data_IF_347095710898
#
_entry.id   IF_347095710898
#
_cell.length_a   1.000
_cell.length_b   1.000
_cell.length_c   1.000
_cell.angle_alpha   90.00
_cell.angle_beta   90.00
_cell.angle_gamma   90.00
#
_symmetry.space_group_name_H-M   'P 1'
#
loop_
_entity.id
_entity.type
_entity.pdbx_description
1 polymer ?
#
# COMPACT_ATOMS: atom_id res chain seq x y z
N UNK A 1 0.82 5.52 -18.90
CA UNK A 1 2.41 5.42 -18.34
C UNK A 1 2.56 4.68 -16.93
N UNK A 2 3.53 3.65 -16.54
CA UNK A 2 3.30 2.76 -15.57
C UNK A 2 4.19 4.07 -14.22
N UNK A 3 5.09 4.65 -14.57
CA UNK A 3 5.70 6.03 -14.15
C UNK A 3 4.93 7.12 -13.72
N UNK A 4 3.93 7.12 -14.31
CA UNK A 4 2.92 8.52 -13.65
C UNK A 4 1.76 7.96 -12.88
N UNK A 5 1.86 6.61 -13.24
CA UNK A 5 0.76 6.04 -12.18
C UNK A 5 1.71 6.15 -10.58
N UNK A 6 2.29 5.54 -10.76
CA UNK A 6 3.22 5.49 -9.56
C UNK A 6 3.82 6.25 -8.91
N UNK A 7 3.90 7.95 -9.13
CA UNK A 7 3.91 9.22 -8.63
C UNK A 7 2.45 9.96 -8.32
N UNK A 8 1.55 9.38 -9.11
CA UNK A 8 0.05 9.51 -8.67
C UNK A 8 0.08 8.78 -7.14
N UNK A 9 0.37 7.40 -6.54
CA UNK A 9 0.34 6.96 -5.88
C UNK A 9 1.07 7.21 -5.01
N UNK A 10 2.54 7.70 -4.80
CA UNK A 10 3.07 8.51 -4.21
C UNK A 10 2.92 9.84 -3.38
N UNK A 11 1.98 10.47 -4.01
CA UNK A 11 1.29 11.82 -3.80
C UNK A 11 0.19 11.35 -3.09
N UNK A 12 -0.68 10.32 -3.49
CA UNK A 12 -1.90 9.46 -2.40
C UNK A 12 -1.53 9.66 -1.15
N UNK A 13 -0.08 8.47 -1.05
CA UNK A 13 0.07 8.15 0.26
C UNK A 13 0.74 9.59 1.57
N UNK A 14 1.78 10.43 0.86
CA UNK A 14 1.61 11.32 1.47
C UNK A 14 0.24 12.54 1.95
N UNK A 15 -0.67 12.10 1.32
CA UNK A 15 -2.01 12.76 1.42
C UNK A 15 -2.88 11.99 2.69
N UNK A 16 -2.92 10.82 2.39
CA UNK A 16 -3.11 9.46 3.29
C UNK A 16 -2.75 10.14 5.03
N UNK A 17 -1.26 10.43 5.19
CA UNK A 17 -0.80 10.58 6.01
C UNK A 17 -0.73 12.34 6.77
N UNK A 18 -1.22 12.87 6.10
CA UNK A 18 -1.21 14.67 6.30
C UNK A 18 -2.38 15.73 6.35
N UNK A 19 -3.49 14.56 5.59
CA UNK A 19 -5.07 15.47 5.07
C UNK A 19 -5.81 14.15 4.63
N UNK A 20 -5.83 13.20 6.02
CA UNK A 20 -6.84 11.93 5.43
C UNK A 20 -8.36 12.50 4.43
N UNK A 21 -8.54 13.95 5.14
CA UNK A 21 -10.19 14.32 5.04
C UNK A 21 -10.57 15.00 4.00
N UNK A 22 -11.45 14.05 3.10
CA UNK A 22 -12.14 14.07 1.48
C UNK A 22 -11.27 13.16 0.56
N UNK A 23 -10.44 12.38 1.07
CA UNK A 23 -9.88 10.69 0.79
C UNK A 23 -10.74 9.81 0.76
N UNK A 24 -11.25 9.12 -0.36
CA UNK A 24 -11.97 7.55 -0.33
C UNK A 24 -10.94 6.62 0.27
N UNK A 25 -10.66 6.36 1.06
CA UNK A 25 -9.95 5.57 1.92
C UNK A 25 -10.32 4.04 1.77
N UNK A 26 -11.72 3.95 1.93
CA UNK A 26 -12.44 2.15 1.54
C UNK A 26 -11.68 2.14 -0.13
N UNK A 27 -12.11 3.05 -0.69
CA UNK A 27 -11.95 3.02 -2.37
C UNK A 27 -10.20 3.10 -2.79
N UNK A 28 -10.06 3.57 -2.64
CA UNK A 28 -8.53 3.49 -2.25
C UNK A 28 -7.91 2.12 -2.55
N UNK A 29 -8.51 1.18 -1.00
CA UNK A 29 -8.30 -0.21 -0.62
C UNK A 29 -8.86 -0.70 -1.55
N UNK A 30 -10.03 -0.64 -2.40
CA UNK A 30 -10.56 -1.45 -3.52
C UNK A 30 -9.76 -1.62 -4.67
N UNK A 31 -9.36 -0.30 -4.79
CA UNK A 31 -8.19 0.34 -6.29
C UNK A 31 -6.80 -0.78 -5.35
N UNK A 32 -6.59 -0.68 -4.47
CA UNK A 32 -5.28 -1.52 -4.21
C UNK A 32 -5.15 -2.82 -4.21
N UNK A 33 -6.77 -3.80 -4.02
CA UNK A 33 -7.04 -5.06 -4.04
C UNK A 33 -6.89 -5.84 -5.33
N UNK A 34 -7.59 -5.09 -5.88
CA UNK A 34 -8.03 -5.30 -7.77
C UNK A 34 -6.58 -5.21 -8.47
N UNK A 35 -6.08 -4.11 -8.48
CA UNK A 35 -4.93 -4.03 -9.50
C UNK A 35 -3.19 -4.20 -8.75
N UNK A 36 -2.70 -4.43 -7.40
CA UNK A 36 -1.69 -4.53 -6.93
C UNK A 36 -1.16 -5.49 -7.45
N UNK A 37 -1.41 -6.71 -7.50
CA UNK A 37 -1.08 -8.30 -7.79
C UNK A 37 -0.38 -7.95 -9.24
N UNK A 38 -1.07 -7.31 -9.84
CA UNK A 38 -0.65 -7.53 -11.34
C UNK A 38 -0.03 -6.13 -11.97
N UNK A 39 -0.11 -4.97 -11.42
CA UNK A 39 0.67 -3.96 -11.53
C UNK A 39 2.48 -4.61 -11.47
N UNK A 40 3.09 -3.46 -12.19
CA UNK A 40 4.58 -3.33 -12.60
C UNK A 40 5.15 -2.90 -11.39
N UNK A 41 6.22 -3.74 -11.16
CA UNK A 41 6.88 -3.66 -9.64
C UNK A 41 6.70 -2.48 -8.65
N UNK A 42 7.23 -1.18 -9.96
CA UNK A 42 7.81 0.02 -8.95
C UNK A 42 6.26 0.46 -8.29
N UNK A 43 4.95 0.30 -9.15
CA UNK A 43 3.76 0.60 -9.21
C UNK A 43 3.07 -0.55 -7.87
N UNK A 44 3.81 -1.49 -7.84
CA UNK A 44 3.55 -2.49 -6.51
C UNK A 44 3.80 -2.16 -5.32
N UNK A 45 5.17 -1.42 -5.43
CA UNK A 45 5.97 -0.90 -4.48
C UNK A 45 5.69 0.21 -3.73
N UNK A 46 4.74 1.48 -4.38
CA UNK A 46 3.48 2.51 -4.06
C UNK A 46 2.80 2.13 -3.80
N UNK A 47 2.25 1.33 -4.46
CA UNK A 47 0.74 0.94 -3.82
C UNK A 47 0.80 0.11 -2.30
N UNK A 48 1.93 -1.06 -2.36
CA UNK A 48 1.93 -1.26 -1.42
C UNK A 48 2.18 -0.70 0.18
N UNK A 49 2.88 0.42 -0.09
CA UNK A 49 3.34 1.59 0.40
C UNK A 49 1.59 2.29 1.15
N UNK A 50 1.43 2.66 0.27
CA UNK A 50 0.02 3.36 0.14
C UNK A 50 -0.70 2.40 1.35
N UNK A 51 -1.00 1.25 1.20
CA UNK A 51 -1.85 0.11 1.59
C UNK A 51 -1.45 -0.21 3.22
N UNK A 52 0.10 0.06 3.27
CA UNK A 52 0.55 -0.03 5.04
C UNK A 52 -0.08 1.27 5.52
N UNK A 53 0.06 2.84 5.09
CA UNK A 53 0.32 3.53 5.67
C UNK A 53 -1.59 4.07 6.04
N UNK A 54 -2.29 3.43 4.56
CA UNK A 54 -3.63 3.74 5.41
C UNK A 54 -3.79 2.76 6.46
N UNK A 55 -3.45 1.37 7.00
CA UNK A 55 -3.27 0.62 7.80
C UNK A 55 -3.04 1.03 9.06
N UNK A 56 -1.81 2.25 9.00
CA UNK A 56 -1.32 2.84 10.27
C UNK A 56 -2.01 3.48 10.66
N UNK A 57 -2.36 4.70 9.74
CA UNK A 57 -3.07 6.09 10.15
C UNK A 57 -4.21 6.03 10.40
N UNK A 58 -5.14 4.90 9.76
CA UNK A 58 -6.75 4.85 10.18
C UNK A 58 -6.77 3.31 10.64
N UNK A 59 -6.99 3.46 12.08
CA UNK A 59 -7.17 2.04 13.04
C UNK A 59 -8.59 1.74 12.25
N UNK A 60 -9.10 2.18 12.06
CA UNK A 60 -10.57 1.48 11.56
C UNK A 60 -10.64 1.10 10.71
N UNK A 61 -9.34 1.14 9.53
CA UNK A 61 -9.23 0.50 8.11
C UNK A 61 -8.46 -0.87 8.31
N UNK A 62 -7.68 -0.14 9.50
CA UNK A 62 -6.31 -1.35 9.47
C UNK A 62 -6.54 -2.70 9.41
N UNK A 63 -7.67 -3.44 10.01
CA UNK A 63 -8.04 -5.23 9.40
C UNK A 63 -8.35 -5.17 8.24
N UNK A 64 -9.08 -4.39 7.51
CA UNK A 64 -9.27 -4.54 6.09
C UNK A 64 -7.80 -4.34 4.80
N UNK A 65 -6.73 -4.00 5.64
CA UNK A 65 -5.56 -3.45 4.82
C UNK A 65 -4.71 -3.92 5.21
N UNK A 66 -4.20 -4.87 6.21
CA UNK A 66 -3.57 -6.41 6.54
C UNK A 66 -4.56 -7.53 5.64
N UNK A 67 -6.00 -7.21 5.88
CA UNK A 67 -6.14 -8.80 4.92
C UNK A 67 -6.06 -8.17 3.28
N UNK A 68 -6.17 -7.34 2.96
CA UNK A 68 -5.82 -7.07 1.64
C UNK A 68 -4.28 -7.49 1.57
N UNK A 69 -3.21 -7.18 2.13
CA UNK A 69 -1.51 -7.87 2.06
C UNK A 69 -1.66 -9.10 2.33
N UNK A 70 -2.18 -9.60 3.51
CA UNK A 70 -1.92 -10.91 3.15
C UNK A 70 -2.97 -12.15 2.11
N UNK A 71 -3.45 -11.35 1.57
CA UNK A 71 -4.48 -12.26 0.49
C UNK A 71 -3.59 -11.78 -1.07
N UNK A 72 -3.23 -10.75 -1.26
CA UNK A 72 -1.95 -10.58 -2.39
C UNK A 72 -1.02 -11.24 -2.65
N UNK A 73 0.00 -11.08 -0.81
CA UNK A 73 1.34 -11.59 -0.80
C UNK A 73 2.25 -10.65 -1.97
N UNK A 74 1.95 -9.64 -1.84
CA UNK A 74 3.30 -8.46 -2.68
C UNK A 74 3.78 -8.40 -1.83
N UNK A 75 5.05 -8.76 -2.66
CA UNK A 75 6.96 -8.22 -1.78
C UNK A 75 6.60 -9.21 -0.15
N UNK A 76 6.02 -10.07 0.08
CA UNK A 76 6.35 -11.07 0.94
C UNK A 76 7.70 -11.97 1.27
N UNK A 77 7.99 -12.87 -0.30
CA UNK A 77 9.16 -12.97 -0.34
C UNK A 77 10.50 -12.11 -0.70
N UNK A 78 10.02 -10.92 -0.69
CA UNK A 78 11.53 -10.06 -1.03
C UNK A 78 12.77 -9.81 -0.44
N UNK A 79 13.55 -10.38 -0.50
CA UNK A 79 14.68 -10.14 0.12
C UNK A 79 15.71 -9.73 0.89
N UNK A 80 15.30 -10.14 2.92
CA UNK A 80 15.56 -8.31 3.39
C UNK A 80 16.59 -8.87 3.91
N UNK A 81 17.74 -7.53 3.82
CA UNK A 81 19.12 -8.43 4.50
C UNK A 81 18.38 -8.34 6.42
N UNK A 82 19.27 -9.30 6.60
CA UNK A 82 19.54 -9.14 8.89
C UNK A 82 19.43 -8.01 9.18
N UNK A 83 18.56 -7.22 9.90
CA UNK A 83 18.41 -6.39 10.56
C UNK A 83 17.57 -5.23 10.05
N UNK A 84 17.35 -5.52 8.89
CA UNK A 84 16.26 -4.85 7.72
C UNK A 84 14.72 -5.09 7.93
N UNK A 85 13.94 -3.94 7.93
CA UNK A 85 12.65 -3.66 8.06
C UNK A 85 12.16 -4.62 6.61
N UNK A 86 11.16 -5.36 6.90
CA UNK A 86 10.54 -5.81 5.54
C UNK A 86 9.82 -5.21 4.85
N UNK A 87 9.77 -4.74 2.97
CA UNK A 87 8.51 -4.25 2.52
C UNK A 87 7.01 -4.86 2.80
N UNK A 88 6.86 -5.71 3.30
CA UNK A 88 5.86 -6.71 3.25
C UNK A 88 4.65 -6.01 4.06
N UNK A 89 3.55 -5.08 3.58
CA UNK A 89 2.59 -3.98 4.14
C UNK A 89 2.65 -4.70 5.50
N UNK A 90 1.89 -6.00 5.63
CA UNK A 90 1.27 -6.21 6.77
C UNK A 90 2.00 -6.51 8.00
N UNK A 91 3.81 -6.58 7.77
CA UNK A 91 4.17 -6.72 9.01
C UNK A 91 4.83 -5.13 9.21
N UNK A 92 4.32 -4.08 8.79
CA UNK A 92 4.73 -2.84 9.22
C UNK A 92 3.80 -2.36 10.93
#
# INVERSE_FOLDING_TARGET
>A
DPVVASAGWALTTERVRKKPEGLDLPGLLDVIEAEMKDAPDRLQWAMNHCLAQIGIDNPGLRARAVGIGERLGVLKDYPTSPGCTSPYAPDW
#
